data_IF_051234402952
#
_entry.id   IF_051234402952
#
_cell.length_a   1.000
_cell.length_b   1.000
_cell.length_c   1.000
_cell.angle_alpha   90.00
_cell.angle_beta   90.00
_cell.angle_gamma   90.00
#
_symmetry.space_group_name_H-M   'P 1'
#
loop_
_entity.id
_entity.type
_entity.pdbx_description
1 polymer ?
#
# COMPACT_ATOMS: atom_id res chain seq x y z
N UNK A 1 -23.69 0.84 26.44
CA UNK A 1 -23.26 -0.60 26.63
C UNK A 1 -23.49 -1.41 25.62
N UNK A 2 -25.09 -1.29 24.96
CA UNK A 2 -25.89 -1.84 23.72
C UNK A 2 -25.10 -1.64 22.50
N UNK A 3 -24.54 -0.48 22.35
CA UNK A 3 -23.86 0.04 21.18
C UNK A 3 -22.82 -0.62 20.92
N UNK A 4 -21.63 -0.64 22.41
CA UNK A 4 -20.34 -1.46 21.95
C UNK A 4 -20.92 -2.66 22.01
N UNK A 5 -21.53 -3.69 22.71
CA UNK A 5 -21.96 -4.77 22.40
C UNK A 5 -22.11 -5.10 20.65
N UNK A 6 -22.88 -4.37 20.06
CA UNK A 6 -22.99 -4.77 18.63
C UNK A 6 -21.98 -4.22 17.86
N UNK A 7 -21.23 -3.02 18.07
CA UNK A 7 -19.88 -2.66 17.33
C UNK A 7 -19.45 -4.29 17.68
N UNK A 8 -19.05 -4.67 18.87
CA UNK A 8 -17.82 -5.49 19.12
C UNK A 8 -18.76 -7.21 18.48
N UNK A 9 -19.49 -7.03 18.17
CA UNK A 9 -19.76 -8.50 17.73
C UNK A 9 -20.08 -8.01 16.28
N UNK A 10 -20.41 -7.04 15.84
CA UNK A 10 -20.01 -6.50 14.35
C UNK A 10 -18.26 -6.91 13.71
N UNK A 11 -17.46 -6.38 14.42
CA UNK A 11 -16.14 -6.53 14.58
C UNK A 11 -15.78 -7.97 14.48
N UNK A 12 -16.47 -8.97 15.64
CA UNK A 12 -15.88 -9.98 15.57
C UNK A 12 -16.21 -10.64 14.25
N UNK A 13 -17.36 -10.63 13.43
CA UNK A 13 -18.12 -11.28 12.69
C UNK A 13 -17.22 -10.99 11.32
N UNK A 14 -17.06 -9.43 11.22
CA UNK A 14 -16.18 -9.17 10.06
C UNK A 14 -14.52 -10.11 9.87
N UNK A 15 -14.30 -9.84 11.07
CA UNK A 15 -12.94 -10.65 11.27
C UNK A 15 -12.82 -12.16 11.08
N UNK A 16 -13.83 -12.69 11.16
CA UNK A 16 -13.91 -14.25 10.58
C UNK A 16 -13.97 -14.19 9.20
N UNK A 17 -14.53 -13.70 8.77
CA UNK A 17 -15.23 -13.53 7.18
C UNK A 17 -13.42 -12.90 6.37
N UNK A 18 -12.81 -11.92 7.10
CA UNK A 18 -11.55 -11.84 6.36
C UNK A 18 -10.63 -12.86 6.35
N UNK A 19 -10.25 -13.30 8.00
CA UNK A 19 -9.81 -14.70 8.12
C UNK A 19 -9.85 -15.48 6.97
N UNK A 20 -10.97 -16.00 6.90
CA UNK A 20 -11.21 -17.14 5.78
C UNK A 20 -11.30 -16.76 4.36
N UNK A 21 -11.14 -15.54 3.96
CA UNK A 21 -11.10 -14.90 2.63
C UNK A 21 -9.30 -14.74 2.54
N UNK A 22 -8.63 -14.44 3.65
CA UNK A 22 -7.23 -14.15 3.64
C UNK A 22 -6.68 -15.52 3.45
N UNK A 23 -6.86 -16.91 4.28
CA UNK A 23 -6.52 -18.55 4.00
C UNK A 23 -7.59 -18.70 2.74
N UNK A 24 -8.10 -18.57 2.03
CA UNK A 24 -9.06 -19.23 0.76
C UNK A 24 -8.31 -18.34 -0.62
N UNK A 25 -8.43 -17.06 -0.30
CA UNK A 25 -7.54 -16.34 -1.63
C UNK A 25 -6.77 -16.08 -1.43
N UNK A 26 -6.14 -15.65 -0.66
CA UNK A 26 -4.68 -15.17 -0.13
C UNK A 26 -5.07 -13.28 -0.16
N UNK A 27 -6.11 -13.03 -0.03
CA UNK A 27 -6.16 -11.22 0.07
C UNK A 27 -7.29 -11.09 1.06
N UNK A 28 -7.31 -9.98 1.19
CA UNK A 28 -9.03 -9.09 1.52
C UNK A 28 -9.14 -7.12 1.12
N UNK A 29 -10.10 -6.83 1.55
CA UNK A 29 -10.71 -5.52 1.01
C UNK A 29 -10.76 -5.25 2.61
N UNK A 30 -9.94 -4.32 3.16
CA UNK A 30 -10.26 -3.85 4.60
C UNK A 30 -10.52 -2.21 4.40
N UNK A 31 -11.86 -1.71 5.13
CA UNK A 31 -12.19 -0.53 4.88
C UNK A 31 -11.54 0.14 6.20
N UNK A 32 -11.58 1.38 6.08
CA UNK A 32 -11.02 2.64 7.07
C UNK A 32 -9.98 2.43 7.50
N UNK A 33 -9.24 1.46 7.16
CA UNK A 33 -7.46 0.79 8.09
C UNK A 33 -7.27 1.94 8.60
N UNK A 34 -7.02 3.47 7.95
CA UNK A 34 -5.84 4.54 7.93
C UNK A 34 -6.96 5.44 7.84
N UNK A 35 -6.70 6.79 8.84
CA UNK A 35 -7.56 8.04 8.36
C UNK A 35 -6.19 8.88 8.14
N UNK A 36 -6.44 9.07 6.24
CA UNK A 36 -5.71 9.91 6.01
C UNK A 36 -5.29 11.40 6.14
N UNK A 37 -6.55 11.67 7.14
CA UNK A 37 -6.44 13.22 7.40
C UNK A 37 -5.44 13.76 7.93
N UNK A 38 -4.50 13.21 8.80
CA UNK A 38 -3.00 13.79 9.03
C UNK A 38 -1.89 13.97 8.05
N UNK A 39 -2.44 13.89 6.44
CA UNK A 39 -1.45 14.00 5.35
C UNK A 39 -1.80 15.29 5.34
N UNK A 40 -0.68 16.27 5.85
CA UNK A 40 -0.91 17.37 5.33
C UNK A 40 0.12 18.42 4.82
N UNK A 41 1.09 17.35 3.94
CA UNK A 41 2.10 17.54 3.06
C UNK A 41 1.85 18.03 1.75
N UNK A 42 1.99 19.00 1.34
CA UNK A 42 1.79 18.99 -0.36
C UNK A 42 2.46 18.32 -1.20
N UNK A 43 1.82 17.67 -2.67
CA UNK A 43 2.28 16.41 -3.51
C UNK A 43 3.46 16.83 -3.71
N UNK A 44 4.81 15.95 -3.44
CA UNK A 44 5.82 15.89 -4.22
C UNK A 44 6.04 16.20 -5.30
N UNK A 45 6.79 17.30 -6.01
CA UNK A 45 7.03 17.51 -7.77
C UNK A 45 7.94 16.80 -8.43
N UNK A 46 8.80 16.37 -7.31
CA UNK A 46 10.10 15.57 -7.72
C UNK A 46 9.81 14.16 -7.86
N UNK A 47 10.48 13.80 -9.01
CA UNK A 47 10.04 12.15 -9.32
C UNK A 47 11.62 11.67 -8.68
N UNK A 48 11.52 10.28 -8.17
CA UNK A 48 12.91 10.00 -6.95
C UNK A 48 12.31 8.67 -5.97
N UNK A 49 13.11 8.53 -5.40
CA UNK A 49 13.11 7.80 -4.27
C UNK A 49 13.89 8.56 -3.39
N UNK A 50 13.54 8.36 -2.21
CA UNK A 50 13.69 9.24 -0.41
C UNK A 50 13.94 7.87 0.21
N UNK A 51 14.81 7.51 1.40
CA UNK A 51 15.37 6.88 2.47
C UNK A 51 14.71 7.84 3.44
N UNK A 52 14.24 7.68 4.37
CA UNK A 52 14.87 8.16 6.19
C UNK A 52 15.90 7.39 6.74
N UNK A 53 16.74 7.81 7.66
CA UNK A 53 17.01 6.76 8.49
C UNK A 53 16.65 7.25 9.85
N UNK A 54 16.84 6.53 11.00
CA UNK A 54 16.72 6.42 12.22
C UNK A 54 16.57 8.15 13.03
N UNK A 55 16.85 9.00 12.35
CA UNK A 55 17.34 10.60 12.28
C UNK A 55 16.33 11.09 12.01
N UNK A 56 15.39 10.65 10.87
CA UNK A 56 14.39 11.23 10.11
C UNK A 56 14.80 11.78 9.42
N UNK A 57 16.36 11.89 8.54
CA UNK A 57 17.06 12.44 7.79
C UNK A 57 16.61 11.91 6.18
N UNK A 58 16.00 12.48 5.06
CA UNK A 58 15.72 12.30 4.03
C UNK A 58 16.85 11.59 2.98
N UNK A 59 17.23 10.49 2.42
CA UNK A 59 18.23 10.57 1.56
C UNK A 59 17.44 10.40 0.11
N UNK A 60 18.04 11.20 -1.10
CA UNK A 60 17.43 10.89 -2.09
C UNK A 60 18.45 10.07 -2.80
N UNK A 61 17.40 8.79 -3.33
CA UNK A 61 18.46 7.96 -3.83
C UNK A 61 18.10 7.94 -5.64
N UNK A 62 18.74 8.06 -6.55
CA UNK A 62 18.58 8.44 -8.24
C UNK A 62 17.93 7.16 -8.49
N UNK A 63 16.91 7.74 -9.63
CA UNK A 63 15.87 6.51 -9.70
C UNK A 63 16.65 5.16 -10.91
N UNK A 64 17.43 5.58 -11.09
CA UNK A 64 18.12 4.56 -11.75
C UNK A 64 19.05 3.68 -11.30
N UNK A 65 19.29 3.92 -9.73
CA UNK A 65 20.34 3.07 -8.89
C UNK A 65 18.87 1.89 -8.31
N UNK A 66 17.58 2.13 -8.16
CA UNK A 66 16.62 1.58 -7.28
C UNK A 66 15.66 1.07 -7.63
N UNK A 67 15.34 1.01 -9.42
CA UNK A 67 14.59 0.29 -9.90
C UNK A 67 14.36 0.15 -11.11
N UNK A 68 14.16 -1.04 -12.14
CA UNK A 68 13.72 -1.23 -13.30
C UNK A 68 13.32 -0.03 -14.45
N UNK A 69 13.05 -0.02 -15.48
CA UNK A 69 12.67 1.22 -16.06
C UNK A 69 11.24 0.98 -16.04
N UNK A 70 10.30 0.28 -15.23
CA UNK A 70 9.09 0.49 -15.25
C UNK A 70 8.47 1.74 -13.89
N UNK A 71 9.56 2.16 -13.70
CA UNK A 71 9.36 3.05 -12.49
C UNK A 71 9.13 4.58 -13.05
N UNK A 72 8.83 5.24 -14.28
CA UNK A 72 9.28 6.05 -14.90
C UNK A 72 7.77 7.14 -14.27
N UNK A 73 7.82 8.02 -13.73
CA UNK A 73 6.40 9.07 -12.67
C UNK A 73 5.90 8.54 -11.66
N UNK A 74 7.00 8.43 -10.57
CA UNK A 74 6.47 8.54 -9.33
C UNK A 74 8.11 8.68 -8.37
N UNK A 75 7.32 8.97 -7.10
CA UNK A 75 8.40 9.49 -6.02
C UNK A 75 7.90 8.56 -4.60
N UNK A 76 8.86 7.84 -4.26
CA UNK A 76 8.56 6.75 -3.09
C UNK A 76 9.51 7.44 -1.76
N UNK A 77 9.23 7.21 -0.94
CA UNK A 77 10.02 7.64 0.66
C UNK A 77 9.74 6.13 1.90
N UNK A 78 10.71 5.73 1.67
CA UNK A 78 11.13 4.57 2.32
C UNK A 78 11.29 4.93 4.01
N UNK A 79 10.62 4.38 4.97
CA UNK A 79 10.44 4.46 6.53
C UNK A 79 10.33 5.88 6.33
N UNK A 80 9.15 6.60 5.99
CA UNK A 80 8.97 8.04 6.46
C UNK A 80 8.06 8.22 7.65
N UNK A 81 9.07 9.06 8.46
CA UNK A 81 8.43 8.97 9.80
C UNK A 81 7.12 9.05 10.22
N UNK A 82 6.22 9.83 9.19
CA UNK A 82 4.89 10.45 9.38
C UNK A 82 4.12 9.10 9.60
N UNK A 83 4.94 7.94 9.03
CA UNK A 83 4.14 6.44 8.69
C UNK A 83 4.33 5.82 9.77
N UNK A 84 5.21 5.49 10.94
CA UNK A 84 5.82 5.10 12.11
C UNK A 84 4.35 4.58 12.66
N UNK A 85 3.70 5.44 13.52
CA UNK A 85 2.88 4.69 14.20
C UNK A 85 1.60 4.38 13.40
N UNK A 86 0.97 5.05 12.50
CA UNK A 86 0.12 3.92 11.89
C UNK A 86 0.79 2.84 11.06
N UNK A 87 1.67 2.00 11.04
CA UNK A 87 2.73 0.65 10.78
C UNK A 87 2.23 0.00 11.81
N UNK A 88 2.63 0.44 13.41
CA UNK A 88 1.90 -0.18 14.86
C UNK A 88 0.45 -0.39 14.47
N UNK A 89 0.07 0.73 14.56
CA UNK A 89 -1.46 0.23 14.85
C UNK A 89 -2.10 -0.52 14.00
N UNK A 90 -2.21 -0.09 11.87
CA UNK A 90 -2.19 -1.16 11.49
C UNK A 90 -1.90 -2.74 11.67
N UNK A 91 -0.63 -2.95 12.14
CA UNK A 91 -0.02 -4.52 12.42
C UNK A 91 -1.37 -4.86 13.44
N UNK A 92 -1.24 -4.51 14.52
CA UNK A 92 -2.38 -4.50 15.39
C UNK A 92 -3.45 -5.25 14.80
N UNK A 93 -4.35 -4.63 14.36
CA UNK A 93 -5.41 -4.50 13.40
C UNK A 93 -5.01 -5.73 12.46
N UNK A 94 -4.50 -5.85 11.66
CA UNK A 94 -3.92 -7.24 11.06
C UNK A 94 -4.16 -8.64 11.56
N UNK A 95 -3.47 -8.12 12.78
CA UNK A 95 -3.10 -9.98 13.80
C UNK A 95 -4.79 -10.37 13.74
N UNK A 96 -5.88 -8.95 14.08
CA UNK A 96 -6.68 -9.52 14.62
C UNK A 96 -7.79 -10.05 13.56
N UNK A 97 -7.49 -9.15 12.21
CA UNK A 97 -8.24 -10.04 10.90
C UNK A 97 -7.85 -11.30 10.40
N UNK A 98 -6.69 -11.65 10.73
CA UNK A 98 -5.92 -12.54 10.06
C UNK A 98 -5.28 -14.07 10.68
N UNK A 99 -5.71 -13.28 12.33
CA UNK A 99 -6.08 -14.30 13.41
C UNK A 99 -4.29 -14.86 13.39
N UNK A 100 -3.45 -13.98 13.10
CA UNK A 100 -1.78 -14.74 13.05
C UNK A 100 -1.47 -13.49 13.58
N UNK A 101 0.08 -14.02 14.10
CA UNK A 101 1.13 -13.03 14.86
C UNK A 101 2.18 -12.51 13.75
N UNK A 102 2.18 -10.96 13.64
CA UNK A 102 3.22 -10.52 12.52
C UNK A 102 4.26 -9.75 13.66
N UNK A 103 5.53 -9.85 12.84
CA UNK A 103 6.64 -9.07 12.89
C UNK A 103 6.99 -7.95 11.85
N UNK A 104 6.87 -6.66 12.94
CA UNK A 104 7.28 -5.73 11.40
C UNK A 104 8.52 -5.81 10.24
N UNK A 105 8.30 -5.83 9.38
CA UNK A 105 9.33 -5.65 8.49
C UNK A 105 9.82 -4.30 7.87
N UNK A 106 8.85 -3.15 7.24
CA UNK A 106 8.98 -2.45 7.16
C UNK A 106 8.31 -1.50 5.77
N UNK A 107 7.90 -0.07 5.88
CA UNK A 107 7.07 0.69 5.31
C UNK A 107 7.67 1.63 4.65
N UNK A 108 7.14 2.18 3.45
CA UNK A 108 7.27 3.26 2.16
C UNK A 108 6.01 3.73 1.83
N UNK A 109 5.95 4.99 1.24
CA UNK A 109 4.43 5.18 0.77
C UNK A 109 5.15 5.91 -0.96
N UNK A 110 4.20 5.80 -1.74
CA UNK A 110 4.38 6.00 -2.80
C UNK A 110 3.84 7.48 -3.28
N UNK A 111 3.97 8.19 -4.47
CA UNK A 111 3.24 8.87 -5.33
C UNK A 111 3.51 8.34 -6.52
N UNK A 112 2.20 8.37 -7.24
CA UNK A 112 2.57 7.88 -8.80
C UNK A 112 1.91 8.61 -9.54
N UNK A 113 2.66 9.05 -11.17
CA UNK A 113 1.87 10.42 -11.66
C UNK A 113 1.73 9.53 -12.76
N UNK A 114 1.34 10.53 -14.16
CA UNK A 114 1.48 10.36 -15.82
C UNK A 114 2.66 9.56 -15.69
N UNK A 115 2.46 8.23 -16.85
CA UNK A 115 3.19 7.48 -16.86
C UNK A 115 3.91 6.15 -16.34
N UNK A 116 3.07 6.26 -14.75
CA UNK A 116 3.30 5.18 -13.77
C UNK A 116 2.59 3.78 -14.69
N UNK A 117 3.60 2.75 -13.88
CA UNK A 117 2.79 1.72 -14.01
C UNK A 117 3.15 0.76 -13.46
N UNK A 118 2.11 -0.12 -12.29
CA UNK A 118 2.89 -1.50 -11.28
C UNK A 118 2.93 -2.62 -12.33
N UNK A 119 3.42 -3.31 -13.60
CA UNK A 119 3.43 -4.73 -13.52
C UNK A 119 2.96 -5.61 -12.23
N UNK A 120 2.52 -6.71 -13.00
CA UNK A 120 1.92 -7.70 -12.48
C UNK A 120 3.39 -8.34 -12.05
N UNK A 121 3.65 -8.62 -10.69
CA UNK A 121 4.13 -9.15 -10.17
C UNK A 121 3.97 -9.86 -8.41
N UNK A 122 4.98 -10.83 -7.38
CA UNK A 122 4.53 -10.97 -6.52
C UNK A 122 5.94 -10.18 -5.69
N UNK A 123 5.83 -9.77 -4.31
CA UNK A 123 6.69 -9.18 -3.57
C UNK A 123 7.87 -10.31 -3.02
N UNK A 124 9.17 -9.49 -3.06
CA UNK A 124 10.02 -10.51 -2.22
C UNK A 124 9.77 -10.86 -0.31
N UNK A 125 10.29 -11.29 -0.22
CA UNK A 125 10.16 -12.20 1.13
C UNK A 125 9.93 -11.48 2.37
N UNK A 126 10.45 -10.17 2.46
CA UNK A 126 10.12 -9.34 3.86
C UNK A 126 8.69 -8.51 3.29
N UNK A 127 8.10 -9.19 2.82
CA UNK A 127 6.85 -8.88 2.36
C UNK A 127 5.32 -9.86 2.41
N UNK A 128 5.76 -10.53 3.06
CA UNK A 128 4.86 -12.17 3.32
C UNK A 128 4.01 -11.75 3.43
N UNK A 129 3.86 -10.68 4.30
CA UNK A 129 2.01 -10.18 4.42
C UNK A 129 2.45 -8.75 4.32
N UNK A 130 1.58 -8.30 3.44
CA UNK A 130 1.40 -6.63 2.91
C UNK A 130 0.37 -6.31 2.89
N UNK A 131 0.01 -4.79 3.33
CA UNK A 131 -1.10 -3.80 2.94
C UNK A 131 -1.15 -2.82 2.00
N UNK A 132 -1.42 -2.87 0.96
CA UNK A 132 -1.53 -1.18 -0.35
C UNK A 132 -2.58 -0.64 0.59
N UNK A 133 -2.66 0.28 0.76
CA UNK A 133 -3.48 1.13 1.43
C UNK A 133 -3.73 2.44 0.86
N UNK A 134 -4.53 2.94 0.02
CA UNK A 134 -5.11 4.63 -0.18
C UNK A 134 -4.81 5.87 0.56
N UNK A 135 -3.86 6.39 -0.18
CA UNK A 135 -4.35 8.13 1.01
C UNK A 135 -4.69 8.97 0.55
N UNK A 136 -4.89 9.47 -0.81
CA UNK A 136 -5.28 10.45 -1.13
C UNK A 136 -4.87 10.41 -2.77
N UNK A 137 -6.10 11.19 -3.61
CA UNK A 137 -5.73 10.97 -5.22
C UNK A 137 -6.61 12.34 -5.51
N UNK A 138 -6.03 13.13 -6.76
CA UNK A 138 -7.01 13.77 -7.30
C UNK A 138 -7.72 13.08 -8.53
N UNK A 139 -7.72 12.15 -8.91
CA UNK A 139 -8.52 11.34 -9.67
C UNK A 139 -9.80 11.18 -10.38
N UNK A 140 -10.28 11.94 -11.05
CA UNK A 140 -11.90 11.44 -11.03
C UNK A 140 -12.40 10.24 -10.77
N UNK A 141 -12.05 8.87 -11.48
CA UNK A 141 -12.19 7.58 -11.55
C UNK A 141 -10.85 7.08 -10.97
N UNK A 142 -11.43 6.42 -10.22
CA UNK A 142 -10.32 5.35 -8.83
C UNK A 142 -9.51 4.61 -9.67
N UNK A 143 -8.72 4.65 -9.34
CA UNK A 143 -6.96 3.67 -10.20
C UNK A 143 -7.37 2.58 -9.33
N UNK A 144 -7.98 1.44 -10.13
CA UNK A 144 -7.88 -0.28 -9.06
C UNK A 144 -6.04 -1.03 -9.28
N UNK A 145 -6.67 -1.38 -7.97
CA UNK A 145 -5.87 -2.76 -7.75
C UNK A 145 -6.02 -3.84 -7.77
N UNK A 146 -5.35 -4.55 -8.88
CA UNK A 146 -5.59 -5.67 -9.52
C UNK A 146 -4.44 -6.63 -8.68
N UNK A 147 -5.44 -7.65 -8.42
CA UNK A 147 -4.80 -9.30 -7.86
C UNK A 147 -5.08 -10.48 -7.68
N UNK A 148 -4.36 -11.40 -8.01
CA UNK A 148 -5.41 -13.24 -8.20
C UNK A 148 -5.41 -13.76 -7.15
N UNK A 149 -6.48 -14.43 -6.82
CA UNK A 149 -6.99 -15.19 -6.10
C UNK A 149 -5.93 -16.51 -6.21
N UNK A 150 -6.34 -17.65 -5.38
CA UNK A 150 -5.51 -18.83 -5.24
C UNK A 150 -5.81 -19.69 -6.68
N UNK A 151 -7.00 -19.56 -7.57
CA UNK A 151 -7.32 -20.00 -8.36
C UNK A 151 -6.48 -19.07 -9.56
N UNK A 152 -6.22 -18.07 -9.42
CA UNK A 152 -5.32 -17.82 -10.23
C UNK A 152 -6.86 -16.44 -11.07
N UNK A 153 -7.63 -16.26 -10.64
CA UNK A 153 -8.75 -15.80 -10.93
C UNK A 153 -8.02 -13.50 -10.88
N UNK A 154 -8.09 -13.22 -12.11
CA UNK A 154 -7.99 -11.60 -11.31
C UNK A 154 -9.32 -10.63 -11.01
N UNK A 155 -8.67 -10.25 -9.95
CA UNK A 155 -9.92 -9.05 -9.14
C UNK A 155 -9.72 -7.95 -9.07
N UNK A 156 -10.14 -6.92 -9.25
CA UNK A 156 -9.86 -5.43 -9.44
C UNK A 156 -10.69 -4.50 -8.72
N UNK A 157 -10.25 -4.56 -7.34
CA UNK A 157 -10.25 -3.32 -6.58
C UNK A 157 -10.43 -2.14 -6.47
N UNK A 158 -11.58 -0.64 -6.54
CA UNK A 158 -11.68 0.47 -6.65
C UNK A 158 -11.84 0.57 -4.80
N UNK A 159 -10.60 1.35 -4.61
CA UNK A 159 -10.29 2.12 -2.98
C UNK A 159 -11.11 3.26 -3.01
N UNK A 160 -11.22 3.61 -1.73
CA UNK A 160 -11.72 5.28 -1.19
C UNK A 160 -10.38 5.41 -0.29
N UNK A 161 -10.01 6.57 -0.34
CA UNK A 161 -9.16 7.16 0.98
C UNK A 161 -8.99 6.48 1.69
N UNK A 162 -8.14 5.93 2.58
CA UNK A 162 -8.26 5.13 4.14
C UNK A 162 -8.42 3.68 3.52
N UNK A 163 -8.83 3.29 2.69
CA UNK A 163 -9.07 1.69 2.36
C UNK A 163 -8.14 1.13 1.98
N UNK A 164 -7.61 -0.50 2.17
CA UNK A 164 -6.63 -1.10 1.84
C UNK A 164 -7.04 -2.14 1.57
N UNK A 165 -5.97 -3.10 0.40
CA UNK A 165 -5.80 -4.19 0.48
C UNK A 165 -5.06 -5.18 1.27
N UNK A 166 -5.39 -5.67 1.82
CA UNK A 166 -4.35 -7.39 2.53
C UNK A 166 -4.06 -8.26 1.82
N UNK A 167 -2.95 -8.66 1.58
CA UNK A 167 -2.54 -9.64 0.69
C UNK A 167 -0.99 -10.59 1.29
N UNK A 168 -1.17 -11.68 0.72
CA UNK A 168 -0.17 -12.26 0.80
C UNK A 168 0.57 -11.87 -0.38
N UNK A 169 1.55 -11.23 -0.05
CA UNK A 169 2.79 -10.41 -1.05
C UNK A 169 3.86 -11.38 -1.90
N UNK A 170 4.38 -12.04 -1.31
CA UNK A 170 5.61 -12.95 -2.14
C UNK A 170 4.61 -14.68 -2.79
N UNK A 171 3.34 -14.62 -2.87
CA UNK A 171 2.29 -15.77 -3.32
C UNK A 171 1.32 -14.88 -4.03
N UNK A 172 1.02 -14.20 -4.21
CA UNK A 172 -0.47 -13.17 -5.05
C UNK A 172 0.33 -12.29 -5.87
N UNK A 173 -0.07 -12.63 -7.34
CA UNK A 173 0.28 -11.26 -8.16
C UNK A 173 -0.40 -10.30 -8.09
N UNK A 174 0.48 -9.03 -8.26
CA UNK A 174 -0.84 -7.84 -8.05
C UNK A 174 0.06 -6.88 -8.83
N UNK A 175 -0.66 -5.95 -9.22
CA UNK A 175 -0.61 -4.98 -10.14
C UNK A 175 -1.20 -3.38 -10.30
N UNK A 176 -1.32 -2.65 -11.02
CA UNK A 176 -1.78 -1.32 -11.47
C UNK A 176 -1.65 -1.16 -12.52
N UNK A 177 -2.59 -1.30 -13.72
CA UNK A 177 -2.70 -0.67 -15.08
C UNK A 177 -1.62 0.52 -15.24
N UNK A 178 -1.44 1.27 -16.48
CA UNK A 178 -1.21 2.57 -16.55
C UNK A 178 -2.21 3.40 -15.86
N UNK A 179 -1.14 4.57 -15.49
CA UNK A 179 -2.09 5.73 -14.75
C UNK A 179 -2.88 5.70 -15.72
N UNK A 180 -4.00 6.46 -15.14
CA UNK A 180 -5.09 7.42 -15.93
C UNK A 180 -4.93 8.74 -16.42
N UNK A 181 -5.14 8.85 -17.98
CA UNK A 181 -5.28 9.98 -18.31
C UNK A 181 -6.49 10.87 -18.10
N UNK A 182 -6.91 12.52 -17.70
CA UNK A 182 -7.88 12.92 -17.80
C UNK A 182 -7.86 13.99 -18.34
N UNK A 183 -9.09 14.72 -19.14
CA UNK A 183 -9.11 15.58 -20.03
C UNK A 183 -9.49 16.98 -19.42
N UNK A 184 -9.60 17.88 -19.32
CA UNK A 184 -10.88 18.77 -18.81
C UNK A 184 -11.38 18.79 -20.57
N UNK A 185 -12.52 19.45 -20.59
CA UNK A 185 -12.97 19.79 -21.48
C UNK A 185 -13.67 21.26 -21.59
N UNK A 186 -13.58 22.08 -22.62
CA UNK A 186 -13.88 23.32 -22.20
C UNK A 186 -15.30 23.77 -23.14
N UNK A 187 -15.69 24.83 -22.81
CA UNK A 187 -17.36 25.12 -23.45
C UNK A 187 -17.24 24.80 -25.09
N UNK A 188 -16.19 24.91 -25.56
CA UNK A 188 -16.68 24.59 -26.93
C UNK A 188 -16.24 23.00 -27.22
N UNK A 189 -15.76 22.77 -26.56
CA UNK A 189 -15.98 20.71 -26.63
C UNK A 189 -14.69 20.62 -26.81
N UNK A 190 -13.40 21.66 -27.14
CA UNK A 190 -11.43 21.01 -27.02
C UNK A 190 -11.34 20.07 -25.46
N UNK A 191 -10.86 19.09 -26.01
CA UNK A 191 -9.98 18.84 -24.68
C UNK A 191 -8.32 19.09 -24.41
N UNK A 192 -8.22 18.85 -23.14
CA UNK A 192 -6.92 19.35 -22.87
C UNK A 192 -6.42 18.29 -21.42
N UNK A 193 -5.52 18.04 -21.72
CA UNK A 193 -5.07 16.81 -21.29
C UNK A 193 -5.10 17.69 -19.46
N UNK A 194 -5.17 17.19 -18.65
CA UNK A 194 -4.74 17.75 -17.36
C UNK A 194 -3.95 17.35 -16.47
N UNK A 195 -3.17 18.78 -16.18
CA UNK A 195 -1.51 18.23 -15.43
C UNK A 195 -2.05 17.92 -13.88
N UNK A 196 -0.55 17.44 -13.17
CA UNK A 196 -0.61 17.67 -11.48
C UNK A 196 -1.60 16.33 -11.30
N UNK A 197 -1.84 15.35 -11.93
CA UNK A 197 -2.55 14.09 -11.81
C UNK A 197 -1.73 13.30 -10.74
N UNK A 198 -2.27 12.94 -9.44
CA UNK A 198 -1.61 12.51 -8.76
C UNK A 198 -2.61 11.10 -8.02
N UNK A 199 -1.24 9.90 -7.38
CA UNK A 199 -2.87 8.93 -6.46
C UNK A 199 -0.94 8.38 -5.73
N UNK A 200 -1.63 8.38 -4.27
CA UNK A 200 -0.59 8.51 -2.97
C UNK A 200 -1.07 7.07 -2.04
N UNK A 201 -0.55 6.38 -2.02
CA UNK A 201 -0.53 5.52 -1.12
C UNK A 201 0.70 5.08 -0.23
N UNK A 202 0.31 4.07 0.40
CA UNK A 202 1.21 3.56 1.81
C UNK A 202 1.23 2.13 1.52
N UNK A 203 2.54 1.51 1.94
CA UNK A 203 2.69 -0.59 1.53
C UNK A 203 3.13 -0.31 3.08
N UNK A 204 2.59 -1.23 3.66
CA UNK A 204 3.12 -1.76 5.30
C UNK A 204 3.11 -3.24 5.24
N UNK A 205 4.53 -3.68 5.18
CA UNK A 205 4.74 -5.11 5.57
C UNK A 205 4.94 -5.70 6.56
N UNK A 206 5.07 -6.65 6.74
CA UNK A 206 5.11 -7.78 7.66
C UNK A 206 5.22 -8.92 7.63
N UNK A 207 5.64 -9.85 8.34
CA UNK A 207 6.34 -11.40 8.13
C UNK A 207 5.39 -12.23 9.33
N UNK A 208 4.94 -13.21 9.00
CA UNK A 208 4.29 -14.16 10.06
C UNK A 208 5.65 -14.54 10.82
N UNK A 209 5.08 -14.54 12.20
CA UNK A 209 6.26 -14.82 13.56
C UNK A 209 6.64 -16.17 13.37
N UNK A 210 5.52 -17.29 13.22
CA UNK A 210 5.91 -18.81 13.46
C UNK A 210 5.85 -19.09 11.63
N UNK A 211 6.49 -17.93 10.90
CA UNK A 211 6.50 -18.36 9.51
C UNK A 211 7.95 -18.45 8.96
N UNK A 212 8.07 -18.96 7.69
CA UNK A 212 9.48 -19.14 7.35
C UNK A 212 10.35 -18.17 7.52
N UNK A 213 9.68 -16.94 7.01
CA UNK A 213 10.52 -15.86 6.89
C UNK A 213 10.05 -14.37 8.33
N UNK A 214 10.15 -15.68 9.07
CA UNK A 214 10.26 -14.62 10.29
C UNK A 214 12.01 -14.23 10.47
N UNK A 215 12.96 -14.26 9.39
CA UNK A 215 14.16 -14.26 9.73
C UNK A 215 14.26 -12.39 9.17
N UNK A 216 13.66 -12.27 7.85
CA UNK A 216 13.20 -11.03 7.28
C UNK A 216 12.54 -9.87 8.29
N UNK A 217 12.49 -9.92 9.41
CA UNK A 217 12.01 -8.98 10.44
C UNK A 217 12.61 -8.00 10.59
N UNK A 218 11.75 -7.02 10.67
CA UNK A 218 12.80 -5.30 10.89
C UNK A 218 13.37 -5.41 9.32
N UNK A 219 13.60 -5.92 8.27
CA UNK A 219 14.25 -5.93 7.28
C UNK A 219 15.18 -5.94 7.12
N UNK A 220 16.02 -6.43 8.16
CA UNK A 220 17.49 -6.82 8.27
C UNK A 220 18.69 -7.34 7.18
N UNK A 221 17.70 -7.56 5.84
CA UNK A 221 18.41 -7.49 4.64
C UNK A 221 17.99 -6.87 3.47
N UNK A 222 17.68 -5.78 4.07
CA UNK A 222 16.84 -4.27 2.82
C UNK A 222 18.12 -4.39 2.68
N UNK A 223 18.27 -4.02 1.06
CA UNK A 223 19.24 -2.80 -0.09
C UNK A 223 19.27 -1.61 0.70
N UNK A 224 18.42 -0.89 1.57
CA UNK A 224 18.49 0.19 2.04
C UNK A 224 19.12 0.12 3.06
N UNK A 225 20.04 -0.42 3.81
CA UNK A 225 20.73 -0.50 4.80
C UNK A 225 20.56 -0.12 5.93
N UNK A 226 19.77 -1.51 6.54
CA UNK A 226 19.30 -1.23 8.28
C UNK A 226 18.75 0.14 8.26
N UNK A 227 17.63 0.55 7.98
CA UNK A 227 16.72 1.86 8.18
C UNK A 227 16.38 1.76 9.47
N UNK A 228 16.68 1.17 10.54
CA UNK A 228 16.03 0.48 12.00
C UNK A 228 17.11 0.75 12.77
#
# INVERSE_FOLDING_TARGET
MQAMREAHKLLKNTSKTNHAAFDRDGFFVIKNILDPSFITEEVPTTRGHHTSNRYGILRSIPEYQTETTESVGRYSRYAYPLFKDSFYAVKKRLEIEIGKKLYPSYWFDRYYYDGSILKSHIDRDPCEISVSIQLRTNLEKPWSFGIEDGNEMPHLFKLNDGDGVVYKGCERFHWRSKFPVEYDTDWKGKKTKRDGLYHHQVFFHYVLQDGLRCQYAWDRTSQFGGLW
#
